data_IF_568045573242
#
_entry.id   IF_568045573242
#
_cell.length_a   1.000
_cell.length_b   1.000
_cell.length_c   1.000
_cell.angle_alpha   90.00
_cell.angle_beta   90.00
_cell.angle_gamma   90.00
#
_symmetry.space_group_name_H-M   'P 1'
#
loop_
_entity.id
_entity.type
_entity.pdbx_description
1 polymer ?
#
# COMPACT_ATOMS: atom_id res chain seq x y z
N UNK A 1 6.94 -6.43 13.48
CA UNK A 1 6.75 -5.88 11.98
C UNK A 1 7.77 -4.53 11.79
N UNK A 2 7.73 -4.25 10.25
CA UNK A 2 9.19 -3.39 9.92
C UNK A 2 8.34 -1.91 10.42
N UNK A 3 9.18 -1.08 10.85
CA UNK A 3 8.89 0.23 10.96
C UNK A 3 8.64 0.92 9.92
N UNK A 4 7.35 2.14 10.14
CA UNK A 4 7.31 2.99 9.48
C UNK A 4 8.32 3.61 8.98
N UNK A 5 8.11 4.37 7.48
CA UNK A 5 9.52 5.67 7.51
C UNK A 5 8.70 6.56 8.24
N UNK A 6 7.78 6.94 8.61
CA UNK A 6 7.02 8.03 9.54
C UNK A 6 6.95 7.00 11.11
N UNK A 7 7.29 7.33 12.27
CA UNK A 7 7.51 6.68 13.39
C UNK A 7 5.64 6.76 14.07
N UNK A 8 5.46 8.09 13.47
CA UNK A 8 4.08 8.60 14.09
C UNK A 8 3.03 7.59 13.31
N UNK A 9 2.91 6.68 12.24
CA UNK A 9 2.68 6.09 11.33
C UNK A 9 2.83 4.15 11.78
N UNK A 10 3.46 4.18 13.03
CA UNK A 10 3.88 3.23 13.53
C UNK A 10 2.48 2.13 13.98
N UNK A 11 2.08 2.71 14.76
CA UNK A 11 0.87 1.94 15.67
C UNK A 11 -0.04 1.54 14.62
N UNK A 12 -0.67 2.38 13.86
CA UNK A 12 -1.68 2.24 12.58
C UNK A 12 -1.03 1.16 11.68
N UNK A 13 -0.14 1.19 11.25
CA UNK A 13 0.97 -0.12 10.48
C UNK A 13 0.91 -1.35 10.68
N UNK A 14 0.86 -1.00 12.18
CA UNK A 14 0.67 -2.30 13.02
C UNK A 14 -0.41 -3.27 12.48
N UNK A 15 -1.33 -2.37 13.02
CA UNK A 15 -2.77 -3.12 13.05
C UNK A 15 -3.30 -3.24 11.45
N UNK A 16 -2.91 -2.62 10.47
CA UNK A 16 -2.86 -2.92 9.11
C UNK A 16 -2.32 -3.96 8.71
N UNK A 17 -0.78 -4.25 9.33
CA UNK A 17 -0.11 -5.48 9.04
C UNK A 17 -0.47 -6.38 9.55
N UNK A 18 -0.88 -6.31 10.52
CA UNK A 18 -1.75 -7.75 11.14
C UNK A 18 -3.06 -7.98 10.57
N UNK A 19 -3.96 -7.15 10.12
CA UNK A 19 -5.08 -7.33 9.81
C UNK A 19 -4.63 -8.05 7.94
N UNK A 20 -4.33 -7.54 7.47
CA UNK A 20 -3.40 -8.04 6.32
C UNK A 20 -3.17 -8.94 6.05
N UNK A 21 -2.22 -9.55 6.97
CA UNK A 21 -1.35 -11.00 7.07
C UNK A 21 -2.48 -11.81 7.40
N UNK A 22 -3.12 -11.64 8.29
CA UNK A 22 -4.42 -12.60 8.52
C UNK A 22 -4.90 -12.83 7.44
N UNK A 23 -5.83 -11.80 6.75
CA UNK A 23 -6.27 -12.06 5.43
C UNK A 23 -5.99 -12.43 4.25
N UNK A 24 -4.54 -12.21 3.98
CA UNK A 24 -3.87 -12.69 3.26
C UNK A 24 -3.47 -14.16 3.01
N UNK A 25 -3.47 -14.68 4.53
CA UNK A 25 -3.12 -16.65 4.53
C UNK A 25 -4.66 -17.01 4.70
N UNK A 26 -5.73 -16.50 5.28
CA UNK A 26 -6.46 -17.39 5.52
C UNK A 26 -7.98 -16.89 4.11
N UNK A 27 -7.52 -15.70 4.00
CA UNK A 27 -8.82 -15.51 2.47
C UNK A 27 -7.90 -15.58 1.12
N UNK A 28 -6.95 -14.73 0.75
CA UNK A 28 -6.65 -14.78 -0.40
C UNK A 28 -6.11 -16.06 -1.08
N UNK A 29 -5.04 -16.16 -0.07
CA UNK A 29 -4.24 -17.78 -0.41
C UNK A 29 -5.31 -18.79 -1.01
N UNK A 30 -6.32 -18.74 -0.19
CA UNK A 30 -7.34 -19.49 -0.67
C UNK A 30 -8.85 -19.18 -1.56
N UNK A 31 -8.29 -18.48 -2.25
CA UNK A 31 -9.20 -18.08 -3.47
C UNK A 31 -10.15 -17.08 -3.17
N UNK A 32 -10.10 -16.47 -1.97
CA UNK A 32 -11.43 -15.75 -1.23
C UNK A 32 -10.69 -14.49 -1.50
N UNK A 33 -11.07 -13.13 -3.07
CA UNK A 33 -10.79 -12.01 -2.50
C UNK A 33 -11.69 -10.79 -2.69
N UNK A 34 -13.08 -11.40 -2.57
CA UNK A 34 -14.14 -10.38 -2.32
C UNK A 34 -14.28 -9.73 -0.87
N UNK A 35 -13.34 -9.85 -0.04
CA UNK A 35 -13.20 -9.72 0.94
C UNK A 35 -12.27 -8.41 1.35
N UNK A 36 -13.30 -6.88 1.75
CA UNK A 36 -12.19 -6.33 2.52
C UNK A 36 -11.73 -5.62 3.35
N UNK A 37 -12.01 -6.91 4.12
CA UNK A 37 -11.89 -6.68 5.83
C UNK A 37 -11.08 -5.58 6.57
N UNK A 38 -9.47 -5.03 5.64
CA UNK A 38 -8.87 -4.43 5.97
C UNK A 38 -9.19 -3.03 5.92
N UNK A 39 -9.76 -2.31 5.05
CA UNK A 39 -9.91 -1.62 3.86
C UNK A 39 -10.12 0.18 4.78
N UNK A 40 -10.33 0.06 5.92
CA UNK A 40 -10.57 1.08 6.78
C UNK A 40 -9.06 1.55 7.63
N UNK A 41 -8.81 0.30 8.02
CA UNK A 41 -7.75 0.39 9.11
C UNK A 41 -6.21 1.01 7.22
N UNK A 42 -6.59 0.72 6.26
CA UNK A 42 -5.58 1.14 5.18
C UNK A 42 -5.97 2.33 4.53
N UNK A 43 -6.87 2.52 4.72
CA UNK A 43 -7.39 4.48 4.68
C UNK A 43 -6.84 5.44 5.41
N UNK A 44 -6.70 4.77 6.91
CA UNK A 44 -6.21 5.25 8.04
C UNK A 44 -4.34 5.57 7.98
N UNK A 45 -3.58 4.44 7.65
CA UNK A 45 -2.38 4.26 7.63
C UNK A 45 -1.61 5.11 6.46
N UNK A 46 -2.71 4.82 5.13
CA UNK A 46 -2.42 5.94 4.34
C UNK A 46 -2.72 7.09 3.94
N UNK A 47 -3.39 7.46 4.86
CA UNK A 47 -3.44 9.08 4.94
C UNK A 47 -2.51 9.24 5.71
N UNK A 48 -1.84 9.24 7.06
CA UNK A 48 -0.59 9.41 7.54
C UNK A 48 0.83 9.05 7.19
N UNK A 49 0.70 8.15 6.70
CA UNK A 49 2.11 7.63 5.31
C UNK A 49 1.99 9.19 4.32
N UNK A 50 1.16 9.32 3.60
CA UNK A 50 0.90 10.43 2.18
C UNK A 50 1.46 11.82 2.92
N UNK A 51 1.16 11.86 4.47
CA UNK A 51 1.71 13.20 4.88
C UNK A 51 3.17 13.26 5.02
N UNK A 52 3.49 12.10 5.81
CA UNK A 52 4.44 12.31 5.99
C UNK A 52 5.43 12.18 4.78
N UNK A 53 4.91 11.57 3.21
CA UNK A 53 6.01 11.32 2.21
C UNK A 53 6.22 12.80 1.82
N UNK A 54 4.71 13.65 1.83
CA UNK A 54 4.89 15.02 1.41
C UNK A 54 5.83 16.30 2.16
N UNK A 55 5.87 16.08 3.50
CA UNK A 55 6.70 17.01 4.45
C UNK A 55 8.31 16.60 3.83
N UNK A 56 8.71 14.96 3.97
CA UNK A 56 9.91 14.70 3.48
C UNK A 56 10.39 14.99 1.53
N UNK A 57 9.45 15.56 0.80
CA UNK A 57 9.03 16.23 -0.31
C UNK A 57 9.96 14.88 -1.55
N UNK A 58 9.26 13.13 -1.14
CA UNK A 58 9.70 12.37 -1.88
C UNK A 58 8.65 12.24 -2.28
N UNK A 59 7.49 12.59 -2.39
CA UNK A 59 5.86 11.90 -2.90
C UNK A 59 5.69 12.22 -4.62
N UNK A 60 6.55 13.20 -5.06
CA UNK A 60 6.63 13.23 -6.37
C UNK A 60 7.40 12.49 -7.11
N UNK A 61 8.90 12.02 -6.86
CA UNK A 61 9.66 10.81 -7.22
C UNK A 61 8.58 9.49 -7.01
N UNK A 62 8.14 9.59 -5.78
CA UNK A 62 7.38 8.30 -5.91
C UNK A 62 6.01 8.35 -6.71
N UNK A 63 5.06 9.15 -7.02
CA UNK A 63 4.69 9.00 -8.25
C UNK A 63 4.96 8.73 -9.29
N UNK A 64 6.12 9.45 -10.23
CA UNK A 64 6.63 9.43 -11.13
C UNK A 64 7.18 8.03 -11.17
N UNK A 65 8.04 7.30 -10.39
CA UNK A 65 7.94 5.96 -10.30
C UNK A 65 6.59 5.33 -10.55
N UNK A 66 5.76 5.73 -9.69
CA UNK A 66 4.62 4.74 -10.28
C UNK A 66 3.30 5.04 -11.11
N UNK A 67 3.96 5.91 -12.12
CA UNK A 67 3.54 6.23 -13.52
C UNK A 67 4.33 5.65 -14.25
N UNK A 68 5.09 5.71 -14.12
CA UNK A 68 6.67 4.96 -15.88
C UNK A 68 6.15 3.27 -15.23
N UNK A 69 6.19 3.12 -14.40
CA UNK A 69 5.66 1.21 -13.79
C UNK A 69 4.34 1.10 -15.40
N UNK A 70 3.60 2.21 -14.98
CA UNK A 70 2.02 1.87 -15.45
C UNK A 70 2.18 2.10 -17.25
N UNK A 71 2.66 2.81 -17.58
CA UNK A 71 3.18 3.50 -18.59
C UNK A 71 3.98 2.23 -19.57
N UNK A 72 5.03 1.56 -18.79
CA UNK A 72 5.49 0.50 -19.40
C UNK A 72 4.22 -0.54 -19.62
N UNK A 73 3.59 -1.17 -18.55
CA UNK A 73 2.64 -2.03 -18.30
C UNK A 73 1.93 -1.70 -19.61
N UNK A 74 1.52 -1.00 -20.01
CA UNK A 74 0.26 -0.57 -21.03
C UNK A 74 0.96 -0.41 -22.02
N UNK A 75 2.29 0.08 -22.64
CA UNK A 75 2.95 -0.63 -23.77
C UNK A 75 3.45 -1.54 -23.82
N UNK A 76 3.84 -2.47 -23.27
CA UNK A 76 3.90 -4.23 -23.45
C UNK A 76 2.33 -4.70 -23.71
N UNK A 77 1.58 -4.43 -23.13
CA UNK A 77 0.14 -5.08 -23.22
C UNK A 77 -0.05 -4.70 -24.73
N UNK A 78 0.32 -3.78 -25.34
CA UNK A 78 -0.31 -2.93 -26.27
C UNK A 78 0.47 -4.21 -27.46
N UNK A 79 1.46 -4.19 -27.28
CA UNK A 79 2.76 -4.84 -28.24
C UNK A 79 2.45 -6.83 -28.23
N UNK A 80 1.69 -6.91 -27.29
CA UNK A 80 1.35 -8.91 -27.73
C UNK A 80 -0.27 -9.03 -27.94
#
# INVERSE_FOLDING_TARGET
MSASIAPECNDIKEKYDTCFLKWYSEKYLRGNTASNDCEELFKKYKACLNLALKERGIDTMLDDARKSMKDGEAEYTRKS
#
